data_IF_823651207227
#
_entry.id   IF_823651207227
#
_cell.length_a   1.000
_cell.length_b   1.000
_cell.length_c   1.000
_cell.angle_alpha   90.00
_cell.angle_beta   90.00
_cell.angle_gamma   90.00
#
_symmetry.space_group_name_H-M   'P 1'
#
loop_
_entity.id
_entity.type
_entity.pdbx_description
1 polymer ?
#
# COMPACT_ATOMS: atom_id res chain seq x y z
N UNK A 1 0.04 -15.30 -11.34
CA UNK A 1 -1.02 -16.32 -11.38
C UNK A 1 -1.45 -17.04 -12.99
N UNK A 2 -1.49 -16.33 -13.82
CA UNK A 2 -1.63 -16.49 -15.07
C UNK A 2 -0.86 -17.96 -15.93
N UNK A 3 0.71 -17.54 -15.91
CA UNK A 3 1.58 -19.16 -15.60
C UNK A 3 1.00 -20.19 -15.01
N UNK A 4 0.65 -20.27 -13.58
CA UNK A 4 0.39 -21.07 -12.88
C UNK A 4 -0.78 -21.68 -13.84
N UNK A 5 -1.88 -20.93 -13.89
CA UNK A 5 -3.07 -21.66 -14.85
C UNK A 5 -2.78 -22.21 -16.12
N UNK A 6 -1.91 -21.24 -16.58
CA UNK A 6 -1.84 -21.77 -18.07
C UNK A 6 -1.37 -23.02 -18.50
N UNK A 7 -0.16 -23.45 -17.17
CA UNK A 7 0.79 -24.85 -17.21
C UNK A 7 -0.45 -25.72 -16.38
N UNK A 8 -1.25 -25.59 -15.67
CA UNK A 8 -1.92 -26.76 -14.91
C UNK A 8 -3.37 -26.93 -16.05
N UNK A 9 -3.78 -26.02 -17.07
CA UNK A 9 -4.84 -25.81 -17.88
C UNK A 9 -3.95 -26.94 -19.02
N UNK A 10 -2.72 -26.75 -19.63
CA UNK A 10 -2.04 -27.41 -20.41
C UNK A 10 -1.95 -29.30 -20.15
N UNK A 11 -1.51 -29.31 -18.79
CA UNK A 11 -1.19 -30.79 -18.06
C UNK A 11 -2.36 -31.05 -18.18
N UNK A 12 -3.53 -30.31 -17.95
CA UNK A 12 -4.48 -31.26 -17.42
C UNK A 12 -5.78 -31.51 -18.58
N UNK A 13 -5.37 -31.10 -19.45
CA UNK A 13 -6.51 -31.36 -21.20
C UNK A 13 -5.64 -32.09 -21.86
N UNK A 14 -4.40 -31.91 -21.83
CA UNK A 14 -2.99 -32.57 -23.09
C UNK A 14 -2.50 -33.61 -22.85
N UNK A 15 -1.92 -33.54 -21.87
CA UNK A 15 -0.80 -34.23 -20.97
C UNK A 15 -1.28 -35.48 -20.18
N UNK A 16 -1.85 -35.01 -18.93
CA UNK A 16 -2.50 -35.93 -17.99
C UNK A 16 -4.26 -35.71 -18.05
N UNK A 17 -4.75 -36.94 -17.40
CA UNK A 17 -6.12 -36.87 -17.21
C UNK A 17 -6.28 -36.22 -15.72
N UNK A 18 -7.69 -35.65 -16.01
CA UNK A 18 -7.85 -34.93 -14.50
C UNK A 18 -7.78 -35.31 -13.26
N UNK A 19 -8.02 -36.81 -12.91
CA UNK A 19 -7.68 -36.95 -11.96
C UNK A 19 -6.26 -37.59 -11.38
N UNK A 20 -4.98 -37.36 -12.02
CA UNK A 20 -3.73 -37.20 -11.75
C UNK A 20 -3.39 -35.96 -11.22
N UNK A 21 -4.03 -34.54 -12.01
CA UNK A 21 -3.88 -33.56 -11.68
C UNK A 21 -4.54 -33.15 -10.23
N UNK A 22 -5.71 -33.62 -10.05
CA UNK A 22 -6.50 -33.44 -8.33
C UNK A 22 -5.40 -33.59 -7.59
N UNK A 23 -4.34 -34.29 -7.02
CA UNK A 23 -4.06 -34.73 -5.82
C UNK A 23 -2.81 -32.81 -6.11
N UNK A 24 -2.33 -33.02 -7.40
CA UNK A 24 -1.15 -31.46 -7.69
C UNK A 24 -1.56 -30.61 -7.22
N UNK A 25 -3.11 -30.12 -7.66
CA UNK A 25 -3.98 -28.72 -7.70
C UNK A 25 -3.66 -28.66 -5.83
N UNK A 26 -4.45 -29.41 -5.24
CA UNK A 26 -4.57 -29.48 -4.00
C UNK A 26 -3.08 -28.86 -2.88
N UNK A 27 -2.17 -29.49 -3.37
CA UNK A 27 -0.68 -29.44 -2.36
C UNK A 27 -0.51 -27.84 -3.07
N UNK A 28 -0.46 -28.17 -4.55
CA UNK A 28 -0.26 -26.31 -5.03
C UNK A 28 -0.78 -25.39 -4.25
N UNK A 29 -2.47 -25.56 -3.86
CA UNK A 29 -3.17 -24.68 -2.94
C UNK A 29 -3.13 -24.51 -1.63
N UNK A 30 -2.53 -25.70 -0.94
CA UNK A 30 -1.79 -25.85 0.41
C UNK A 30 -0.90 -24.72 0.85
N UNK A 31 0.66 -25.20 -0.43
CA UNK A 31 1.31 -24.73 -0.17
C UNK A 31 1.25 -23.35 -0.59
N UNK A 32 0.68 -22.38 -0.94
CA UNK A 32 0.12 -21.02 -1.22
C UNK A 32 -0.33 -20.50 -0.06
N UNK A 33 -1.39 -21.70 0.14
CA UNK A 33 -2.15 -20.75 1.93
C UNK A 33 -0.81 -21.13 3.16
N UNK A 34 -0.01 -22.02 3.06
CA UNK A 34 1.34 -22.06 3.67
C UNK A 34 2.16 -21.02 3.57
N UNK A 35 2.60 -20.79 2.81
CA UNK A 35 3.58 -19.33 1.91
C UNK A 35 2.56 -18.43 2.68
N UNK A 36 1.51 -17.60 2.64
CA UNK A 36 0.87 -16.88 3.30
C UNK A 36 1.07 -16.50 5.03
N UNK A 37 0.74 -17.90 5.17
CA UNK A 37 0.65 -18.08 6.95
C UNK A 37 2.21 -17.88 6.76
N UNK A 38 3.22 -17.87 6.45
CA UNK A 38 4.68 -17.91 7.06
C UNK A 38 5.21 -16.54 6.44
N UNK A 39 4.48 -15.83 5.34
CA UNK A 39 4.78 -14.67 5.66
C UNK A 39 4.07 -14.06 6.31
N UNK A 40 2.66 -13.91 7.17
CA UNK A 40 2.39 -13.83 8.38
C UNK A 40 3.31 -13.76 9.97
N UNK A 41 3.88 -14.68 9.91
CA UNK A 41 4.87 -14.93 10.97
C UNK A 41 5.85 -14.56 10.97
N UNK A 42 6.40 -13.90 9.67
CA UNK A 42 7.80 -13.02 9.02
C UNK A 42 7.41 -11.82 9.77
N UNK A 43 6.53 -11.75 8.88
CA UNK A 43 6.47 -9.47 9.21
C UNK A 43 5.26 -9.06 9.98
N UNK A 44 4.93 -10.78 10.98
CA UNK A 44 3.94 -9.75 12.00
C UNK A 44 2.55 -9.33 11.11
N UNK A 45 2.43 -9.01 9.76
CA UNK A 45 1.50 -8.61 8.93
C UNK A 45 0.84 -9.19 8.36
N UNK A 46 -0.71 -9.28 8.27
CA UNK A 46 -1.87 -10.42 7.87
C UNK A 46 -1.31 -9.95 6.38
N UNK A 47 -1.33 -10.76 5.18
CA UNK A 47 -1.48 -10.46 3.94
C UNK A 47 -2.42 -10.27 3.07
N UNK A 48 -2.58 -8.81 3.53
CA UNK A 48 -3.72 -7.60 2.65
C UNK A 48 -3.02 -6.97 1.29
N UNK A 49 -3.43 -6.84 0.40
CA UNK A 49 -2.77 -6.51 -1.17
C UNK A 49 -2.28 -5.43 -0.86
N UNK A 50 -3.54 -4.38 -0.26
CA UNK A 50 -2.72 -3.10 -0.16
C UNK A 50 -1.54 -2.66 0.81
N UNK A 51 -1.29 -3.49 2.31
CA UNK A 51 -0.39 -3.55 3.02
C UNK A 51 0.62 -4.29 2.61
N UNK A 52 0.73 -5.25 1.82
CA UNK A 52 1.63 -6.07 1.42
C UNK A 52 2.49 -5.09 -0.12
N UNK A 53 2.00 -4.46 -0.65
CA UNK A 53 2.55 -3.74 -1.71
C UNK A 53 2.90 -2.42 -1.32
N UNK A 54 3.00 -1.61 0.05
CA UNK A 54 3.22 -0.45 0.46
C UNK A 54 4.56 -1.05 1.24
N UNK A 55 4.19 -2.04 1.58
CA UNK A 55 5.55 -2.14 2.40
C UNK A 55 6.98 -2.62 1.09
N UNK A 56 6.18 -3.14 0.29
CA UNK A 56 7.41 -3.68 -0.67
C UNK A 56 7.95 -2.41 -1.70
N UNK A 57 6.96 -1.48 -2.11
CA UNK A 57 7.08 0.25 -2.03
C UNK A 57 8.33 0.76 -1.30
N UNK A 58 7.74 0.41 0.31
CA UNK A 58 8.78 1.57 1.25
C UNK A 58 10.22 0.96 0.77
N UNK A 59 10.34 -0.65 0.71
CA UNK A 59 11.69 -1.55 0.50
C UNK A 59 12.34 -1.35 -0.15
N UNK A 60 11.59 -0.46 -1.81
CA UNK A 60 12.50 -0.41 -2.97
C UNK A 60 12.57 1.27 -3.26
N UNK A 61 11.88 2.10 -2.21
CA UNK A 61 12.00 2.98 -2.22
C UNK A 61 13.47 3.46 -1.19
N UNK A 62 13.14 3.24 -0.02
CA UNK A 62 14.61 3.24 0.30
C UNK A 62 16.30 2.63 0.10
N UNK A 63 15.43 1.39 -0.31
CA UNK A 63 17.13 1.47 -1.42
C UNK A 63 17.41 2.12 -2.59
N UNK A 64 16.27 2.75 -3.26
CA UNK A 64 16.61 3.46 -4.47
C UNK A 64 17.05 4.94 -3.49
N UNK A 65 16.24 5.46 -2.51
CA UNK A 65 17.50 6.41 -1.61
C UNK A 65 18.65 6.44 -1.30
N UNK A 66 19.13 5.57 -1.16
CA UNK A 66 19.91 4.98 -0.66
C UNK A 66 21.20 5.06 -1.71
N UNK A 67 20.67 5.18 -2.88
CA UNK A 67 21.64 4.72 -3.62
C UNK A 67 21.85 6.39 -4.26
N UNK A 68 21.03 6.94 -4.35
CA UNK A 68 20.88 8.17 -4.25
C UNK A 68 21.74 9.14 -3.67
N UNK A 69 21.98 8.74 -2.16
CA UNK A 69 22.32 9.37 -1.16
C UNK A 69 21.52 10.81 -0.96
N UNK A 70 20.04 10.66 -1.28
CA UNK A 70 19.34 11.46 -0.97
C UNK A 70 19.15 11.49 0.93
N UNK A 71 18.91 12.61 1.67
CA UNK A 71 18.52 12.25 3.18
C UNK A 71 17.06 12.66 3.09
N UNK A 72 16.49 10.97 3.69
CA UNK A 72 14.79 11.38 3.57
C UNK A 72 14.09 11.65 4.99
N UNK A 73 15.58 11.96 5.98
CA UNK A 73 15.50 12.18 7.30
C UNK A 73 15.05 13.89 7.32
N UNK A 74 15.93 14.72 6.60
CA UNK A 74 15.94 15.94 6.58
C UNK A 74 14.41 16.23 5.52
N UNK A 75 14.19 15.57 4.21
CA UNK A 75 12.76 16.13 3.92
C UNK A 75 12.03 15.75 4.53
N UNK A 76 11.12 14.47 5.44
CA UNK A 76 10.35 14.23 6.07
C UNK A 76 10.34 15.41 7.12
N UNK A 77 11.61 15.95 8.25
CA UNK A 77 11.51 17.28 8.69
C UNK A 77 11.03 18.02 8.41
N UNK A 78 11.35 18.79 6.98
CA UNK A 78 10.67 19.58 6.10
C UNK A 78 9.24 19.42 5.94
N UNK A 79 8.67 18.93 5.88
CA UNK A 79 7.29 18.02 5.38
C UNK A 79 6.34 18.23 6.47
N UNK A 80 6.69 17.37 7.50
CA UNK A 80 6.33 18.03 8.68
C UNK A 80 6.12 19.19 9.39
N UNK A 81 7.47 20.19 9.25
CA UNK A 81 7.51 21.41 9.73
C UNK A 81 6.43 22.34 8.55
N UNK A 82 6.31 22.21 7.49
CA UNK A 82 5.48 22.60 6.79
C UNK A 82 3.92 22.17 7.19
N UNK A 83 3.34 20.91 7.38
CA UNK A 83 2.41 20.84 7.81
C UNK A 83 1.84 21.29 8.89
N UNK A 84 2.40 21.15 10.15
CA UNK A 84 2.30 22.06 11.28
C UNK A 84 2.07 23.58 10.79
N UNK A 85 2.58 24.71 10.17
CA UNK A 85 2.42 25.37 9.76
C UNK A 85 1.22 26.54 8.63
N UNK A 86 1.15 25.28 8.20
CA UNK A 86 -0.64 25.07 7.23
C UNK A 86 -1.23 25.46 8.06
N UNK A 87 -1.34 23.85 9.02
CA UNK A 87 -2.31 23.59 9.99
C UNK A 87 -2.47 24.79 11.18
N UNK A 88 -1.45 26.07 11.78
CA UNK A 88 -1.88 26.49 12.22
C UNK A 88 -1.99 27.91 11.56
N UNK A 89 -1.94 28.11 10.05
CA UNK A 89 -1.97 29.00 9.49
C UNK A 89 -4.16 29.10 9.16
N UNK A 90 -4.35 28.19 8.99
CA UNK A 90 -5.87 27.15 8.99
C UNK A 90 -6.33 27.76 10.09
N UNK A 91 -6.07 27.30 11.63
CA UNK A 91 -6.52 27.74 12.99
C UNK A 91 -6.51 29.00 13.05
N UNK A 92 -5.63 30.11 12.74
CA UNK A 92 -5.57 31.34 12.13
C UNK A 92 -6.62 32.15 11.32
N UNK A 93 -6.59 31.25 11.05
CA UNK A 93 -7.64 31.66 9.46
C UNK A 93 -9.04 31.24 9.87
N UNK A 94 -9.55 30.31 10.66
CA UNK A 94 -10.75 30.43 11.35
C UNK A 94 -11.40 31.02 11.72
N UNK A 95 -12.70 31.65 10.90
CA UNK A 95 -13.14 32.67 10.82
C UNK A 95 -14.83 33.16 11.96
N UNK A 96 -14.46 31.98 13.04
CA UNK A 96 -15.10 32.10 14.05
C UNK A 96 -14.33 32.90 14.98
N UNK A 97 -13.06 32.62 14.98
CA UNK A 97 -11.69 33.22 15.64
C UNK A 97 -11.79 34.81 15.19
N UNK A 98 -11.77 34.94 14.19
CA UNK A 98 -11.36 36.47 13.28
C UNK A 98 -12.40 37.19 13.48
N UNK A 99 -14.19 37.18 14.10
CA UNK A 99 -15.06 37.41 14.22
C UNK A 99 -15.41 38.90 12.90
N UNK A 100 -15.01 37.83 11.46
CA UNK A 100 -15.76 38.58 10.37
C UNK A 100 -16.99 38.53 10.24
N UNK A 101 -17.40 39.82 9.89
CA UNK A 101 -18.32 40.20 9.31
C UNK A 101 -19.09 39.17 8.70
N UNK A 102 -20.45 38.65 9.22
CA UNK A 102 -21.35 37.14 8.28
C UNK A 102 -21.66 37.24 6.93
N UNK A 103 -21.09 38.67 6.50
CA UNK A 103 -20.77 38.47 4.80
C UNK A 103 -19.86 37.95 4.16
N UNK A 104 -18.90 37.78 5.12
CA UNK A 104 -17.36 37.28 4.16
C UNK A 104 -17.39 35.46 4.27
N UNK A 105 -17.95 34.96 5.36
CA UNK A 105 -18.13 33.70 5.45
C UNK A 105 -18.66 33.05 4.52
N UNK A 106 -20.18 33.64 3.57
CA UNK A 106 -20.93 33.60 2.56
C UNK A 106 -19.96 33.35 1.00
N UNK A 107 -18.98 34.45 1.41
CA UNK A 107 -18.28 34.60 0.17
C UNK A 107 -17.17 33.80 0.08
N UNK A 108 -16.43 33.11 1.31
CA UNK A 108 -15.29 32.33 0.88
C UNK A 108 -15.83 30.84 1.04
N UNK A 109 -16.72 30.08 1.27
CA UNK A 109 -17.53 29.25 1.33
C UNK A 109 -17.54 28.63 -0.39
N UNK A 110 -17.51 29.72 -1.09
CA UNK A 110 -18.57 29.62 -2.61
C UNK A 110 -16.95 29.37 -3.81
N UNK A 111 -16.11 29.26 -3.50
CA UNK A 111 -14.57 29.16 -3.93
C UNK A 111 -14.49 27.58 -3.58
#
# INVERSE_FOLDING_TARGET
>A
MATQFGILARLTWWEYSWDIMEPVTYFITYATAMAMYSYYVLTRQEYIYPDARDRQYLLFFHKGVKRQRFDVHKYNQLKDSIAEVELDLKRLRDPLQLQLPVQQLTAASKD
#
